data_IF_588726251857
#
_entry.id   IF_588726251857
#
_cell.length_a   1.000
_cell.length_b   1.000
_cell.length_c   1.000
_cell.angle_alpha   90.00
_cell.angle_beta   90.00
_cell.angle_gamma   90.00
#
_symmetry.space_group_name_H-M   'P 1'
#
loop_
_entity.id
_entity.type
_entity.pdbx_description
1 polymer ?
#
# COMPACT_ATOMS: atom_id res chain seq x y z
N UNK A 1 -39.40 -18.91 10.43
CA UNK A 1 -39.56 -19.80 9.15
C UNK A 1 -38.53 -18.63 8.26
N UNK A 2 -37.43 -18.66 8.20
CA UNK A 2 -36.21 -17.94 7.35
C UNK A 2 -35.68 -18.88 6.29
N UNK A 3 -36.26 -19.02 5.00
CA UNK A 3 -35.48 -19.56 3.69
C UNK A 3 -34.35 -18.87 3.99
N UNK A 4 -33.31 -20.07 4.30
CA UNK A 4 -31.73 -19.74 3.46
C UNK A 4 -31.91 -19.50 1.95
N UNK A 5 -31.65 -18.30 1.47
CA UNK A 5 -31.08 -18.41 -0.51
C UNK A 5 -30.20 -17.09 0.06
N UNK A 6 -28.72 -17.20 -0.04
CA UNK A 6 -28.16 -15.80 -1.70
C UNK A 6 -26.54 -16.29 -0.41
N UNK A 7 -26.15 -17.54 -0.31
CA UNK A 7 -24.89 -17.55 -0.78
C UNK A 7 -24.29 -16.61 -2.34
N UNK A 8 -24.17 -15.41 -1.98
CA UNK A 8 -23.57 -14.55 -3.07
C UNK A 8 -22.23 -15.35 -3.58
N UNK A 9 -21.73 -15.66 -3.72
CA UNK A 9 -19.96 -16.25 -4.31
C UNK A 9 -19.91 -15.01 -5.14
N UNK A 10 -18.76 -13.92 -4.19
CA UNK A 10 -18.46 -12.96 -4.71
C UNK A 10 -17.03 -13.18 -5.63
N UNK A 11 -17.48 -13.41 -6.78
CA UNK A 11 -16.64 -13.45 -8.06
C UNK A 11 -15.48 -12.21 -8.32
N UNK A 12 -14.48 -11.82 -8.31
CA UNK A 12 -13.77 -10.65 -8.44
C UNK A 12 -13.92 -9.85 -9.54
N UNK A 13 -14.41 -8.57 -9.62
CA UNK A 13 -14.94 -8.03 -10.55
C UNK A 13 -13.96 -7.62 -11.80
N UNK A 14 -12.70 -7.67 -11.50
CA UNK A 14 -11.43 -7.48 -12.80
C UNK A 14 -10.50 -9.21 -12.85
N UNK A 15 -10.92 -9.98 -12.18
CA UNK A 15 -10.46 -11.39 -12.52
C UNK A 15 -10.95 -11.65 -14.23
N UNK A 16 -9.79 -12.32 -14.71
CA UNK A 16 -9.39 -13.18 -15.93
C UNK A 16 -9.70 -11.89 -17.18
N UNK A 17 -9.56 -10.89 -17.24
CA UNK A 17 -9.46 -9.95 -18.15
C UNK A 17 -8.16 -8.62 -18.33
N UNK A 18 -8.23 -8.01 -19.76
CA UNK A 18 -7.66 -7.53 -20.08
C UNK A 18 -8.43 -5.96 -20.92
N UNK A 19 -7.66 -4.94 -20.69
CA UNK A 19 -7.49 -4.23 -21.14
C UNK A 19 -7.14 -3.93 -22.64
N UNK A 20 -7.89 -3.24 -23.64
CA UNK A 20 -7.68 -3.04 -25.04
C UNK A 20 -8.37 -1.54 -25.39
N UNK A 21 -7.34 -1.27 -25.82
CA UNK A 21 -7.60 0.73 -26.66
C UNK A 21 -8.36 0.22 -27.53
N UNK A 22 -9.78 0.37 -27.62
CA UNK A 22 -11.03 0.31 -28.85
C UNK A 22 -10.52 1.32 -30.01
N UNK A 23 -9.97 1.54 -31.08
CA UNK A 23 -9.40 2.93 -32.00
C UNK A 23 -11.04 3.13 -32.38
N UNK A 24 -11.87 2.57 -32.45
CA UNK A 24 -12.82 3.27 -32.92
C UNK A 24 -13.96 4.12 -31.83
N UNK A 25 -14.00 4.21 -30.46
CA UNK A 25 -14.41 4.51 -29.59
C UNK A 25 -13.22 5.85 -28.79
N UNK A 26 -11.84 5.44 -29.53
CA UNK A 26 -10.73 5.88 -28.60
C UNK A 26 -11.27 5.73 -27.00
N UNK A 27 -11.32 4.92 -26.97
CA UNK A 27 -11.62 4.04 -25.12
C UNK A 27 -11.07 3.01 -24.83
N UNK A 28 -10.94 3.03 -23.37
CA UNK A 28 -10.07 1.44 -22.82
C UNK A 28 -11.48 0.52 -22.35
N UNK A 29 -11.34 -0.60 -23.21
CA UNK A 29 -12.66 -1.72 -23.04
C UNK A 29 -11.95 -2.40 -22.00
N UNK A 30 -12.74 -2.81 -21.00
CA UNK A 30 -12.34 -4.23 -20.45
C UNK A 30 -12.52 -5.39 -20.77
N UNK A 31 -11.97 -6.33 -21.48
CA UNK A 31 -12.54 -7.65 -22.36
C UNK A 31 -12.01 -8.74 -21.40
N UNK A 32 -13.20 -9.62 -20.70
CA UNK A 32 -12.99 -10.82 -19.39
C UNK A 32 -12.78 -11.51 -21.01
N UNK A 33 -11.80 -12.83 -20.27
CA UNK A 33 -11.02 -13.77 -21.33
C UNK A 33 -12.25 -15.15 -21.41
N UNK A 34 -13.51 -14.87 -20.68
CA UNK A 34 -14.51 -15.90 -20.52
C UNK A 34 -15.92 -14.97 -21.22
N UNK A 35 -15.66 -16.42 -22.50
CA UNK A 35 -17.37 -15.97 -22.99
C UNK A 35 -18.53 -16.55 -22.18
N UNK A 36 -19.59 -15.29 -21.59
CA UNK A 36 -21.06 -15.94 -21.10
C UNK A 36 -21.33 -15.46 -22.15
N UNK A 37 -22.33 -15.90 -23.38
CA UNK A 37 -23.58 -15.46 -23.79
C UNK A 37 -24.16 -14.42 -23.14
N UNK A 38 -24.81 -13.25 -22.79
CA UNK A 38 -25.67 -12.48 -22.58
C UNK A 38 -25.26 -10.97 -22.47
N UNK A 39 -24.94 -10.26 -22.81
CA UNK A 39 -25.87 -9.14 -22.76
C UNK A 39 -25.00 -8.03 -23.48
N UNK A 40 -25.73 -8.11 -24.93
CA UNK A 40 -25.95 -6.55 -25.68
C UNK A 40 -26.79 -5.44 -25.51
N UNK A 41 -26.35 -4.36 -25.04
CA UNK A 41 -27.08 -3.10 -25.25
C UNK A 41 -25.96 -1.90 -24.88
N UNK A 42 -26.55 -1.12 -25.71
CA UNK A 42 -25.83 -0.18 -26.31
C UNK A 42 -25.01 1.33 -25.50
N UNK A 43 -24.16 2.03 -26.01
CA UNK A 43 -23.59 2.87 -25.08
C UNK A 43 -24.09 4.08 -25.49
N UNK A 44 -23.51 4.71 -23.82
CA UNK A 44 -23.91 6.24 -23.80
C UNK A 44 -23.45 6.90 -23.94
N UNK A 45 -22.99 7.71 -24.68
CA UNK A 45 -22.16 9.13 -25.11
C UNK A 45 -21.41 9.89 -23.42
N UNK A 46 -20.19 10.15 -23.80
CA UNK A 46 -19.49 11.03 -22.83
C UNK A 46 -18.78 11.62 -23.87
N UNK A 47 -19.05 12.96 -23.12
CA UNK A 47 -18.39 14.38 -24.10
C UNK A 47 -16.67 13.79 -24.25
N UNK A 48 -16.34 14.33 -24.86
CA UNK A 48 -14.71 14.47 -25.28
C UNK A 48 -13.57 15.22 -24.51
N UNK A 49 -12.61 14.49 -23.44
CA UNK A 49 -11.94 15.02 -22.86
C UNK A 49 -10.29 15.87 -23.70
N UNK A 50 -9.85 16.93 -23.79
CA UNK A 50 -9.22 17.54 -23.77
C UNK A 50 -7.93 17.18 -23.87
N UNK A 51 -6.60 16.86 -24.26
CA UNK A 51 -5.56 16.43 -23.38
C UNK A 51 -5.03 17.61 -22.90
N UNK A 52 -5.34 17.30 -21.37
CA UNK A 52 -4.32 18.70 -20.81
C UNK A 52 -3.17 18.36 -20.14
N UNK A 53 -2.25 19.37 -21.07
CA UNK A 53 -1.13 19.66 -20.41
C UNK A 53 -1.03 20.47 -19.46
N UNK A 54 -0.40 20.12 -18.51
CA UNK A 54 0.02 20.52 -16.83
C UNK A 54 0.88 21.41 -16.81
N UNK A 55 -0.15 22.88 -16.69
CA UNK A 55 0.84 24.47 -17.08
C UNK A 55 2.13 24.65 -15.48
N UNK A 56 2.15 23.75 -14.35
CA UNK A 56 2.71 23.55 -13.58
C UNK A 56 3.02 22.21 -13.16
N UNK A 57 5.12 22.21 -13.61
CA UNK A 57 5.25 20.26 -13.16
C UNK A 57 5.19 20.03 -11.98
N UNK A 58 4.33 19.85 -10.94
CA UNK A 58 4.44 19.94 -9.42
C UNK A 58 4.54 18.35 -9.30
N UNK A 59 5.34 17.77 -7.96
CA UNK A 59 5.29 17.13 -7.50
C UNK A 59 4.19 16.05 -7.20
N UNK A 60 3.96 14.84 -7.55
CA UNK A 60 3.43 14.22 -7.52
C UNK A 60 2.48 13.83 -5.40
N UNK A 61 1.66 14.29 -5.12
CA UNK A 61 1.27 14.12 -3.58
C UNK A 61 0.40 12.63 -3.27
N UNK A 62 0.52 12.56 -1.89
CA UNK A 62 -0.19 11.52 -1.33
C UNK A 62 -2.04 11.54 -1.87
N UNK A 63 -2.39 13.06 -1.79
CA UNK A 63 -3.94 13.44 -2.55
C UNK A 63 -4.09 13.03 -4.21
N UNK A 64 -2.97 13.08 -4.92
CA UNK A 64 -3.15 12.70 -6.27
C UNK A 64 -3.08 11.01 -6.44
N UNK A 65 -2.70 10.35 -5.31
CA UNK A 65 -2.21 8.88 -5.51
C UNK A 65 -4.16 8.46 -5.27
N UNK A 66 -4.69 9.05 -3.71
CA UNK A 66 -5.57 9.02 -3.09
C UNK A 66 -6.74 9.70 -4.44
N UNK A 67 -6.91 10.37 -5.30
CA UNK A 67 -7.58 10.78 -6.43
C UNK A 67 -8.08 9.86 -7.58
N UNK A 68 -6.83 8.92 -7.94
CA UNK A 68 -6.72 8.07 -8.80
C UNK A 68 -7.27 7.05 -8.08
N UNK A 69 -6.95 6.07 -6.85
CA UNK A 69 -7.97 5.11 -6.34
C UNK A 69 -8.97 5.36 -5.66
N UNK A 70 -9.57 6.54 -5.95
CA UNK A 70 -11.45 7.03 -5.30
C UNK A 70 -12.13 6.90 -6.57
N UNK A 71 -11.28 7.58 -7.92
CA UNK A 71 -11.88 7.34 -9.20
C UNK A 71 -11.94 6.06 -9.77
N UNK A 72 -11.03 5.42 -9.28
CA UNK A 72 -11.40 4.01 -9.96
C UNK A 72 -12.22 3.03 -9.32
N UNK A 73 -12.49 3.32 -7.84
CA UNK A 73 -13.31 2.50 -6.59
C UNK A 73 -14.44 2.34 -7.11
N UNK A 74 -15.01 1.01 -7.36
CA UNK A 74 -16.53 0.32 -7.25
C UNK A 74 -17.28 1.90 -7.07
N UNK A 75 -18.28 2.52 -7.26
CA UNK A 75 -19.33 3.30 -6.37
C UNK A 75 -19.99 2.80 -4.78
N UNK A 76 -20.55 1.18 -5.08
CA UNK A 76 -21.19 0.45 -4.30
C UNK A 76 -19.97 0.30 -2.45
N UNK A 77 -18.44 0.64 -3.00
CA UNK A 77 -17.79 0.45 -1.81
C UNK A 77 -17.65 2.25 -1.10
N UNK A 78 -17.70 3.40 -1.80
CA UNK A 78 -17.61 4.38 -1.76
C UNK A 78 -18.66 5.26 -1.06
N UNK A 79 -18.46 5.38 0.41
CA UNK A 79 -19.72 6.53 1.35
C UNK A 79 -18.76 7.71 1.77
N UNK A 80 -19.31 8.44 1.93
CA UNK A 80 -19.27 10.04 2.73
C UNK A 80 -18.18 9.68 3.98
N UNK A 81 -18.88 8.80 4.70
CA UNK A 81 -17.81 8.08 5.73
C UNK A 81 -16.14 7.78 5.61
N UNK A 82 -16.41 6.82 4.53
CA UNK A 82 -14.66 6.25 3.62
C UNK A 82 -13.94 7.42 3.52
N UNK A 83 -14.96 8.29 2.66
CA UNK A 83 -14.07 9.50 2.17
C UNK A 83 -13.50 10.26 3.67
N UNK A 84 -14.83 10.77 4.17
CA UNK A 84 -13.69 11.89 5.54
C UNK A 84 -12.83 10.84 6.10
N UNK A 85 -12.98 9.62 6.43
CA UNK A 85 -11.92 8.70 7.05
C UNK A 85 -10.28 8.76 6.37
N UNK A 86 -10.44 8.61 4.87
CA UNK A 86 -9.18 8.82 4.41
C UNK A 86 -8.45 10.21 4.15
N UNK A 87 -9.05 11.11 4.67
CA UNK A 87 -8.38 12.49 5.00
C UNK A 87 -8.85 13.11 6.53
N UNK A 88 -8.57 11.94 7.22
CA UNK A 88 -8.03 11.86 8.77
C UNK A 88 -6.57 11.96 8.92
N UNK A 89 -5.83 12.50 9.59
CA UNK A 89 -4.43 12.80 9.69
C UNK A 89 -3.85 11.31 10.04
N UNK A 90 -4.66 10.74 11.28
CA UNK A 90 -3.94 9.01 11.69
C UNK A 90 -4.48 8.58 10.15
N UNK A 91 -5.09 8.24 9.23
CA UNK A 91 -5.11 7.44 7.77
C UNK A 91 -4.35 8.63 7.39
N UNK A 92 -4.07 9.63 7.09
CA UNK A 92 -2.58 10.14 6.43
C UNK A 92 -1.47 9.47 6.40
N UNK A 93 -0.92 9.65 8.16
CA UNK A 93 0.49 8.55 8.72
C UNK A 93 0.39 7.36 8.95
N UNK A 94 -0.83 6.47 8.87
CA UNK A 94 -0.78 5.39 8.50
C UNK A 94 -0.76 4.95 7.19
N UNK A 95 -0.99 5.77 5.91
CA UNK A 95 -0.64 5.73 4.60
C UNK A 95 0.81 5.70 4.49
N UNK A 96 1.26 6.60 4.83
CA UNK A 96 2.68 6.84 4.82
C UNK A 96 3.77 6.36 5.14
N UNK A 97 3.38 5.34 6.52
CA UNK A 97 3.91 4.33 7.57
C UNK A 97 4.03 3.09 6.35
N UNK A 98 2.82 3.20 5.81
CA UNK A 98 2.54 1.82 5.00
C UNK A 98 3.25 1.62 3.95
N UNK A 99 3.26 2.49 2.99
CA UNK A 99 4.34 3.08 1.60
C UNK A 99 5.66 2.82 1.88
N UNK A 100 6.09 3.42 3.35
CA UNK A 100 7.56 3.60 3.76
C UNK A 100 8.12 1.61 3.88
N UNK A 101 7.26 1.23 4.75
CA UNK A 101 7.65 -0.52 5.08
C UNK A 101 7.43 -1.00 3.67
N UNK A 102 6.28 -0.64 2.69
CA UNK A 102 6.52 -1.67 1.94
C UNK A 102 7.52 -1.27 0.77
N UNK A 103 8.17 -0.31 0.91
CA UNK A 103 9.03 0.46 -0.05
C UNK A 103 10.31 -0.40 0.88
N UNK A 104 10.36 0.03 1.68
CA UNK A 104 11.66 -0.53 2.42
C UNK A 104 11.78 -2.06 2.28
N UNK A 105 10.43 -2.63 2.43
CA UNK A 105 10.90 -4.47 2.21
C UNK A 105 11.01 -4.82 0.81
N UNK A 106 10.99 -4.35 0.14
CA UNK A 106 10.60 -4.67 -1.39
C UNK A 106 12.57 -4.80 -1.55
N UNK A 107 13.23 -3.63 -1.00
CA UNK A 107 14.64 -3.20 -1.06
C UNK A 107 15.34 -3.85 -0.62
N UNK A 108 14.78 -4.27 0.93
CA UNK A 108 15.74 -5.69 1.67
C UNK A 108 15.49 -7.04 0.81
N UNK A 109 14.16 -7.16 0.47
CA UNK A 109 13.86 -8.52 0.01
C UNK A 109 14.91 -8.56 -0.86
N UNK A 110 14.79 -7.60 -2.63
CA UNK A 110 15.96 -7.61 -2.88
C UNK A 110 17.49 -8.19 -2.47
N UNK A 111 17.92 -7.04 -1.21
CA UNK A 111 19.28 -7.59 -1.05
C UNK A 111 19.39 -8.74 -0.23
N UNK A 112 18.31 -9.55 -0.01
CA UNK A 112 18.48 -10.66 0.92
C UNK A 112 18.70 -11.40 -0.22
N UNK A 113 17.26 -11.54 -1.39
CA UNK A 113 17.82 -12.22 -2.35
C UNK A 113 19.47 -12.61 -2.85
N UNK A 114 19.61 -11.45 -2.92
CA UNK A 114 21.03 -11.27 -3.90
C UNK A 114 21.88 -12.06 -2.80
N UNK A 115 22.09 -11.27 -1.59
CA UNK A 115 23.07 -12.04 -0.51
C UNK A 115 22.69 -13.43 -0.20
N UNK A 116 21.50 -14.38 -0.77
CA UNK A 116 21.52 -15.33 -0.25
C UNK A 116 21.72 -16.53 -1.80
N UNK A 117 21.80 -15.89 -2.77
CA UNK A 117 22.69 -16.61 -3.67
C UNK A 117 24.38 -15.96 -3.65
N UNK A 118 24.74 -14.68 -3.55
CA UNK A 118 26.34 -14.57 -2.70
C UNK A 118 26.71 -15.88 -1.94
N UNK A 119 25.80 -16.05 -0.80
CA UNK A 119 26.38 -16.85 0.24
C UNK A 119 25.92 -18.51 -0.56
N UNK A 120 26.14 -19.07 -1.66
CA UNK A 120 26.04 -20.40 -2.50
C UNK A 120 27.92 -20.40 -2.49
N UNK A 121 28.58 -18.87 -2.78
CA UNK A 121 30.29 -18.87 -3.46
C UNK A 121 30.70 -18.54 -2.23
N UNK A 122 30.44 -17.12 -1.55
CA UNK A 122 31.47 -16.83 -0.66
C UNK A 122 31.03 -17.09 1.38
N UNK A 123 31.75 -17.44 2.21
CA UNK A 123 31.80 -17.05 3.40
C UNK A 123 30.96 -16.64 4.17
N UNK A 124 30.14 -16.65 5.00
CA UNK A 124 29.46 -15.63 5.94
C UNK A 124 30.46 -15.35 6.67
N UNK A 125 30.56 -13.81 7.25
CA UNK A 125 31.26 -12.90 8.03
C UNK A 125 30.18 -12.32 9.51
N UNK A 126 30.90 -11.73 10.53
CA UNK A 126 30.41 -11.30 11.52
C UNK A 126 29.80 -10.11 11.00
N UNK A 127 29.96 -9.35 10.47
CA UNK A 127 29.91 -8.04 9.75
C UNK A 127 28.12 -8.20 9.11
N UNK A 128 28.26 -9.44 8.25
CA UNK A 128 26.87 -10.18 7.64
C UNK A 128 26.34 -10.48 8.52
N UNK A 129 26.21 -11.07 9.49
CA UNK A 129 24.90 -10.81 10.54
C UNK A 129 24.50 -9.97 11.27
N UNK A 130 25.61 -8.62 11.27
CA UNK A 130 25.01 -7.40 11.63
C UNK A 130 24.34 -6.22 10.90
N UNK A 131 24.48 -6.29 9.63
CA UNK A 131 23.81 -5.95 8.44
C UNK A 131 22.13 -6.65 8.46
N UNK A 132 22.40 -7.94 8.51
CA UNK A 132 20.61 -8.80 8.77
C UNK A 132 20.14 -8.65 9.95
N UNK A 133 20.82 -8.29 11.08
CA UNK A 133 20.05 -8.19 12.47
C UNK A 133 19.93 -6.48 12.10
N UNK A 134 20.31 -5.59 11.41
CA UNK A 134 20.03 -4.00 11.28
C UNK A 134 18.82 -3.96 10.49
N UNK A 135 18.86 -4.74 9.26
CA UNK A 135 17.60 -4.54 8.17
C UNK A 135 16.39 -5.45 9.24
N UNK A 136 16.12 -6.39 9.79
CA UNK A 136 15.55 -6.92 10.96
C UNK A 136 15.22 -6.00 11.93
N UNK A 137 15.72 -5.04 12.76
CA UNK A 137 15.07 -3.94 13.25
C UNK A 137 14.78 -3.05 12.50
N UNK A 138 15.24 -2.68 11.55
CA UNK A 138 14.80 -1.85 10.80
C UNK A 138 13.01 -1.78 10.19
N UNK A 139 12.97 -3.02 9.75
CA UNK A 139 11.86 -3.75 9.57
C UNK A 139 11.01 -4.24 10.49
N UNK A 140 11.30 -4.20 11.86
CA UNK A 140 10.34 -4.48 12.74
C UNK A 140 9.61 -2.85 13.26
N UNK A 141 10.86 -2.24 13.41
CA UNK A 141 10.52 -0.61 13.92
C UNK A 141 9.35 -0.19 12.73
N UNK A 142 9.53 0.03 11.52
CA UNK A 142 8.68 0.22 10.34
C UNK A 142 7.21 -0.56 10.46
N UNK A 143 7.03 -1.45 10.82
CA UNK A 143 5.77 -2.33 11.22
C UNK A 143 5.11 -2.16 12.41
N UNK A 144 6.30 -1.85 13.58
CA UNK A 144 5.43 -0.96 14.57
C UNK A 144 4.75 0.60 14.03
N UNK A 145 5.16 1.12 13.38
CA UNK A 145 4.86 2.29 13.15
C UNK A 145 3.55 2.00 12.43
N UNK A 146 3.48 1.28 11.71
CA UNK A 146 2.19 0.98 11.15
C UNK A 146 1.14 0.45 12.33
N UNK A 147 1.69 -0.34 12.97
CA UNK A 147 0.43 -0.93 13.87
C UNK A 147 0.03 0.07 15.04
N UNK A 148 1.31 0.85 14.95
CA UNK A 148 0.45 1.83 16.31
C UNK A 148 -0.96 2.66 15.24
N UNK A 149 -0.91 3.12 14.48
CA UNK A 149 -2.59 3.72 13.75
C UNK A 149 -2.89 2.62 13.59
N UNK A 150 -2.73 1.87 12.75
CA UNK A 150 -3.91 0.65 12.60
C UNK A 150 -4.57 0.28 13.84
N UNK A 151 -4.25 0.38 15.12
CA UNK A 151 -4.51 -0.26 16.47
C UNK A 151 -5.62 0.80 16.87
N UNK A 152 -5.04 2.17 17.06
CA UNK A 152 -6.17 3.13 17.15
C UNK A 152 -7.08 3.79 16.27
N UNK A 153 -7.05 2.87 14.96
CA UNK A 153 -8.32 2.82 13.70
C UNK A 153 -9.06 1.32 14.30
N UNK A 154 -8.46 0.33 14.72
CA UNK A 154 -9.54 -0.55 15.18
C UNK A 154 -9.99 -0.27 16.39
N UNK A 155 -9.34 0.58 17.72
CA UNK A 155 -10.33 0.75 18.65
C UNK A 155 -11.24 1.91 18.40
N UNK A 156 -10.94 2.55 17.76
CA UNK A 156 -11.91 3.71 17.32
C UNK A 156 -11.16 4.79 18.51
N UNK A 157 -10.16 5.43 18.44
CA UNK A 157 -9.55 6.31 19.30
C UNK A 157 -9.08 7.51 18.82
N UNK A 158 -9.62 8.48 19.44
CA UNK A 158 -8.73 9.74 18.46
C UNK A 158 -10.08 9.99 17.72
N UNK A 159 -9.49 10.59 16.27
CA UNK A 159 -10.08 11.23 15.22
C UNK A 159 -11.00 10.14 14.68
N UNK A 160 -11.19 8.49 15.22
CA UNK A 160 -12.00 7.63 15.33
C UNK A 160 -12.83 7.91 16.06
N UNK A 161 -13.12 8.10 16.82
CA UNK A 161 -13.89 7.48 18.10
C UNK A 161 -15.52 7.51 17.35
N UNK A 162 -15.40 8.84 16.27
CA UNK A 162 -17.36 8.86 15.56
C UNK A 162 -17.34 7.78 14.44
N UNK A 163 -16.93 6.60 13.87
CA UNK A 163 -16.95 5.94 13.32
C UNK A 163 -16.81 4.12 14.22
N UNK A 164 -16.77 4.69 15.64
CA UNK A 164 -17.51 3.54 16.22
C UNK A 164 -18.54 3.46 17.08
N UNK A 165 -18.87 2.36 17.46
CA UNK A 165 -20.49 2.40 18.00
C UNK A 165 -19.81 2.18 19.88
N UNK A 166 -18.52 2.34 20.09
CA UNK A 166 -17.93 2.47 21.42
C UNK A 166 -18.50 3.69 21.91
N UNK A 167 -19.31 4.61 21.78
CA UNK A 167 -19.21 5.85 22.12
C UNK A 167 -20.54 6.18 23.37
N UNK A 168 -20.46 6.89 24.55
CA UNK A 168 -21.19 7.07 25.63
C UNK A 168 -22.93 6.66 25.20
N UNK A 169 -23.50 6.48 24.19
CA UNK A 169 -24.91 6.58 24.05
C UNK A 169 -25.18 5.47 22.86
N UNK A 170 -24.53 4.65 22.80
CA UNK A 170 -24.45 3.39 22.07
C UNK A 170 -24.36 1.93 22.31
N UNK A 171 -25.52 2.01 22.68
CA UNK A 171 -25.64 0.38 23.40
C UNK A 171 -26.04 -0.83 22.28
N UNK A 172 -25.68 -0.49 21.62
CA UNK A 172 -25.50 -1.73 20.16
C UNK A 172 -24.18 -2.70 19.30
N UNK A 173 -23.80 -3.26 19.72
CA UNK A 173 -22.48 -3.94 18.90
C UNK A 173 -23.37 -4.10 17.12
N UNK A 174 -22.20 -2.77 16.31
CA UNK A 174 -21.92 -3.42 15.15
C UNK A 174 -20.93 -3.92 14.66
N UNK A 175 -20.72 -4.89 15.05
CA UNK A 175 -19.20 -5.36 14.68
C UNK A 175 -18.95 -5.64 12.97
N UNK A 176 -20.16 -5.72 12.52
CA UNK A 176 -20.32 -6.74 11.31
C UNK A 176 -20.23 -5.38 10.23
N UNK A 177 -20.90 -3.99 10.76
CA UNK A 177 -21.05 -2.70 9.72
C UNK A 177 -19.71 -2.30 10.18
N UNK A 178 -18.92 -2.60 10.55
CA UNK A 178 -17.65 -1.61 11.18
C UNK A 178 -16.33 -2.89 10.94
N UNK A 179 -16.39 -4.20 10.45
CA UNK A 179 -15.27 -4.71 9.73
C UNK A 179 -15.89 -4.72 8.53
N UNK A 180 -16.64 -4.49 7.83
CA UNK A 180 -16.81 -4.17 6.52
C UNK A 180 -16.33 -2.61 6.31
N UNK A 181 -16.51 -1.74 6.87
CA UNK A 181 -15.90 -0.51 6.55
C UNK A 181 -14.98 -0.52 6.67
N UNK A 182 -14.17 -1.24 7.75
CA UNK A 182 -12.74 -1.38 7.94
C UNK A 182 -12.03 -2.04 7.02
N UNK A 183 -12.32 -3.10 6.50
CA UNK A 183 -11.85 -3.87 5.57
C UNK A 183 -11.68 -2.89 4.07
N UNK A 184 -13.06 -2.26 4.04
CA UNK A 184 -13.06 -1.13 2.79
C UNK A 184 -11.83 -0.26 2.99
N UNK A 185 -11.75 0.49 3.76
CA UNK A 185 -10.44 1.02 4.45
C UNK A 185 -9.07 0.28 3.80
N UNK A 186 -9.10 -0.49 4.51
CA UNK A 186 -8.17 -1.58 4.29
C UNK A 186 -7.54 -2.08 2.18
N UNK A 187 -8.66 -2.28 2.09
CA UNK A 187 -8.64 -2.22 -0.01
C UNK A 187 -7.96 -1.18 -0.18
N UNK A 188 -9.03 -0.23 0.10
CA UNK A 188 -7.91 1.57 -0.54
C UNK A 188 -6.92 1.32 -0.09
N UNK A 189 -6.58 1.47 1.11
CA UNK A 189 -4.70 1.31 1.82
C UNK A 189 -3.72 0.46 0.31
N UNK A 190 -4.62 -0.22 0.25
CA UNK A 190 -3.64 -1.21 -0.74
C UNK A 190 -3.48 -0.71 -2.25
N UNK A 191 -4.85 -0.41 -2.46
CA UNK A 191 -4.80 0.32 -3.94
C UNK A 191 -4.00 1.34 -3.96
N UNK A 192 -4.05 2.13 -2.64
CA UNK A 192 -2.87 3.10 -2.77
C UNK A 192 -1.34 3.60 -2.94
N UNK A 193 -1.24 2.42 -2.18
CA UNK A 193 0.26 1.66 -2.01
C UNK A 193 0.46 1.12 -3.08
N UNK A 194 -0.22 -0.13 -3.94
CA UNK A 194 -0.59 -0.64 -4.99
C UNK A 194 0.38 1.07 -6.22
N UNK A 195 -0.49 1.80 -6.02
CA UNK A 195 -0.10 2.66 -7.24
C UNK A 195 0.75 3.44 -6.94
N UNK A 196 1.32 3.83 -5.49
CA UNK A 196 2.03 4.57 -5.02
C UNK A 196 3.41 3.91 -5.44
N UNK A 197 3.81 2.77 -4.97
CA UNK A 197 4.97 1.34 -5.73
C UNK A 197 4.73 0.53 -7.16
N UNK A 198 3.51 0.66 -7.49
CA UNK A 198 3.30 -0.31 -8.44
C UNK A 198 3.28 -1.72 -8.17
N UNK A 199 2.22 -2.00 -6.57
CA UNK A 199 3.03 -3.10 -5.75
C UNK A 199 1.80 -4.15 -5.28
N UNK A 200 1.74 -5.47 -5.29
CA UNK A 200 0.85 -6.45 -4.64
C UNK A 200 0.87 -6.14 -2.76
N UNK A 201 0.10 -5.57 -2.07
CA UNK A 201 -0.02 -5.27 -0.69
C UNK A 201 -0.77 -6.40 0.01
N UNK A 202 -1.23 -7.34 -0.46
CA UNK A 202 -2.28 -8.22 0.19
C UNK A 202 -1.27 -9.23 1.36
N UNK A 203 -0.01 -9.66 0.74
CA UNK A 203 1.49 -9.96 1.95
C UNK A 203 1.78 -9.81 3.02
N UNK A 204 1.40 -8.00 3.26
CA UNK A 204 1.89 -7.31 4.27
C UNK A 204 0.67 -7.50 5.46
N UNK A 205 -1.11 -7.43 5.43
CA UNK A 205 -1.96 -7.55 5.79
C UNK A 205 -2.56 -8.38 6.80
N UNK A 206 -2.35 -9.46 6.02
CA UNK A 206 -3.17 -11.19 5.52
C UNK A 206 -2.20 -12.35 5.78
N UNK A 207 -2.68 -12.67 7.29
CA UNK A 207 -1.68 -13.90 7.22
C UNK A 207 -1.57 -14.91 6.61
N UNK A 208 -0.37 -16.27 6.45
CA UNK A 208 -0.68 -17.14 5.54
C UNK A 208 -2.40 -17.90 5.53
N UNK A 209 -3.19 -17.80 6.42
CA UNK A 209 -4.52 -18.25 6.33
C UNK A 209 -5.27 -17.37 5.96
N UNK A 210 -4.89 -16.37 5.53
CA UNK A 210 -6.19 -15.22 5.17
C UNK A 210 -5.64 -14.62 3.89
N UNK A 211 -4.36 -15.06 3.30
CA UNK A 211 -3.86 -14.18 2.14
C UNK A 211 -4.57 -14.83 0.90
N UNK A 212 -5.72 -14.68 0.69
CA UNK A 212 -6.69 -15.03 -0.30
C UNK A 212 -5.83 -14.86 -2.02
N UNK A 213 -5.06 -14.40 -2.37
CA UNK A 213 -3.83 -14.11 -3.68
C UNK A 213 -3.07 -15.12 -3.65
N UNK A 214 -2.66 -15.67 -2.00
CA UNK A 214 -1.47 -16.67 -1.78
C UNK A 214 -2.06 -18.44 -2.67
N UNK A 215 -3.55 -18.18 -1.68
CA UNK A 215 -4.52 -19.82 -1.81
C UNK A 215 -5.29 -19.68 -3.36
N UNK A 216 -5.04 -18.46 -4.12
CA UNK A 216 -5.54 -19.22 -5.33
C UNK A 216 -4.18 -18.60 -6.19
N UNK A 217 -2.92 -18.16 -6.45
CA UNK A 217 -1.74 -18.19 -7.22
C UNK A 217 -1.09 -19.39 -6.75
N UNK A 218 -0.93 -19.99 -5.51
CA UNK A 218 -0.33 -21.14 -5.08
C UNK A 218 1.03 -20.83 -5.25
N UNK A 219 1.76 -19.87 -5.13
CA UNK A 219 3.19 -19.38 -5.59
C UNK A 219 4.18 -19.96 -4.23
N UNK A 220 3.45 -20.29 -3.02
CA UNK A 220 4.69 -20.68 -2.27
C UNK A 220 5.46 -20.11 -1.76
N UNK A 221 5.71 -18.92 -1.83
CA UNK A 221 6.84 -17.81 -2.15
C UNK A 221 7.71 -18.30 -0.66
N UNK A 222 6.90 -17.99 0.58
CA UNK A 222 7.17 -18.32 2.28
C UNK A 222 8.16 -19.32 1.64
N UNK A 223 7.66 -20.97 1.30
CA UNK A 223 8.65 -21.72 1.33
C UNK A 223 9.76 -21.70 0.16
N UNK A 224 9.81 -21.08 -0.52
CA UNK A 224 10.85 -20.08 -1.38
C UNK A 224 11.91 -19.64 -0.75
N UNK A 225 11.34 -19.10 0.28
CA UNK A 225 12.16 -18.10 0.84
C UNK A 225 12.98 -19.06 2.05
N UNK A 226 14.38 -18.92 1.69
CA UNK A 226 14.82 -19.17 3.28
C UNK A 226 15.06 -18.76 4.68
N UNK A 227 15.14 -19.61 5.36
CA UNK A 227 14.76 -19.03 7.07
C UNK A 227 15.37 -17.95 7.21
N UNK A 228 16.50 -17.52 7.06
CA UNK A 228 17.27 -15.71 7.08
C UNK A 228 16.26 -14.96 6.64
N UNK A 229 16.29 -15.48 4.87
CA UNK A 229 15.43 -14.41 4.58
C UNK A 229 13.66 -13.68 5.24
N UNK A 230 13.27 -15.00 5.80
CA UNK A 230 12.44 -15.16 6.50
C UNK A 230 12.48 -14.37 7.52
N UNK A 231 13.18 -14.83 8.34
CA UNK A 231 13.65 -14.02 9.40
C UNK A 231 13.91 -12.64 9.90
N UNK A 232 14.42 -11.60 8.50
CA UNK A 232 14.69 -10.24 8.95
C UNK A 232 13.59 -9.70 7.91
N UNK A 233 13.19 -10.09 7.27
CA UNK A 233 11.32 -9.72 6.05
C UNK A 233 10.26 -9.74 7.44
N UNK A 234 9.97 -10.96 7.84
CA UNK A 234 9.22 -10.87 9.06
C UNK A 234 9.27 -10.70 10.93
N UNK A 235 10.86 -11.17 11.00
CA UNK A 235 11.37 -10.24 12.02
C UNK A 235 10.84 -11.64 13.36
N UNK A 236 10.54 -11.05 14.44
CA UNK A 236 10.79 -11.88 15.77
C UNK A 236 9.76 -12.28 16.36
N UNK A 237 8.51 -11.04 16.18
CA UNK A 237 7.34 -10.48 17.00
C UNK A 237 5.74 -11.36 15.94
N UNK A 238 6.44 -12.36 15.40
CA UNK A 238 5.15 -13.52 13.76
C UNK A 238 4.76 -14.14 14.96
N UNK A 239 3.56 -14.01 15.95
CA UNK A 239 2.49 -15.15 16.72
C UNK A 239 2.04 -15.62 15.53
N UNK A 240 2.27 -16.67 14.84
CA UNK A 240 1.27 -17.36 14.35
C UNK A 240 0.28 -18.20 15.05
N UNK A 241 -1.12 -17.32 16.19
CA UNK A 241 -2.05 -17.52 16.91
C UNK A 241 -2.96 -18.95 16.26
N UNK A 242 -3.36 -19.70 17.47
CA UNK A 242 -4.11 -21.18 16.34
C UNK A 242 -5.71 -20.49 16.11
N UNK A 243 -6.21 -20.58 14.90
CA UNK A 243 -7.17 -20.48 14.11
C UNK A 243 -8.42 -19.50 14.67
N UNK A 244 -8.49 -19.76 16.24
CA UNK A 244 -10.06 -19.19 16.65
C UNK A 244 -9.62 -18.01 17.58
N UNK A 245 -8.04 -16.94 17.98
CA UNK A 245 -7.76 -16.20 18.79
C UNK A 245 -6.71 -15.64 17.67
N UNK A 246 -6.42 -15.99 16.18
CA UNK A 246 -5.32 -14.75 15.52
C UNK A 246 -5.92 -13.67 15.44
N UNK A 247 -5.22 -12.68 16.02
CA UNK A 247 -4.82 -11.44 15.90
C UNK A 247 -4.58 -11.29 14.38
N UNK A 248 -4.80 -10.02 14.02
CA UNK A 248 -3.87 -9.35 12.88
C UNK A 248 -2.34 -9.25 12.99
N UNK A 249 -1.26 -10.11 12.38
CA UNK A 249 0.08 -10.01 12.62
C UNK A 249 0.67 -8.66 12.99
N UNK A 250 0.33 -7.74 12.42
CA UNK A 250 0.51 -6.61 12.51
C UNK A 250 0.32 -6.04 14.15
N UNK A 251 -0.74 -6.46 15.00
CA UNK A 251 -0.85 -6.15 16.33
C UNK A 251 0.23 -7.17 16.87
N UNK A 252 0.77 -7.81 16.46
CA UNK A 252 1.65 -8.74 17.28
C UNK A 252 2.85 -7.39 17.62
N UNK A 253 2.75 -6.90 16.81
CA UNK A 253 4.33 -5.79 16.91
C UNK A 253 4.20 -4.84 18.29
N UNK A 254 2.85 -4.21 18.27
CA UNK A 254 2.55 -3.49 19.18
C UNK A 254 3.19 -4.30 21.01
N UNK A 255 2.43 -5.32 20.96
CA UNK A 255 2.87 -6.60 22.18
C UNK A 255 4.27 -6.92 21.75
N UNK A 256 5.02 -6.59 21.41
CA UNK A 256 6.15 -7.80 21.28
C UNK A 256 7.05 -7.22 22.41
N UNK A 257 7.76 -8.62 22.86
CA UNK A 257 8.91 -8.50 24.34
C UNK A 257 10.17 -8.01 23.47
N UNK A 258 10.34 -7.14 22.86
CA UNK A 258 11.87 -6.47 22.62
C UNK A 258 11.89 -5.08 22.91
N UNK A 259 12.89 -4.81 23.01
CA UNK A 259 13.57 -3.50 23.25
C UNK A 259 13.56 -2.24 22.45
N UNK A 260 11.88 -1.76 22.48
CA UNK A 260 11.62 -1.08 21.30
C UNK A 260 11.91 0.62 22.11
N UNK A 261 11.57 1.38 21.46
CA UNK A 261 11.83 3.03 21.99
C UNK A 261 10.41 3.24 21.87
N UNK A 262 10.14 3.78 22.66
CA UNK A 262 8.76 3.93 23.04
C UNK A 262 8.32 5.39 22.72
N UNK A 263 9.26 6.23 21.99
CA UNK A 263 8.99 7.07 21.35
C UNK A 263 8.12 6.80 20.14
N UNK A 264 8.56 6.14 19.30
CA UNK A 264 8.01 5.44 18.22
C UNK A 264 6.52 5.31 18.45
N UNK A 265 5.51 5.02 19.31
CA UNK A 265 4.42 5.25 19.97
C UNK A 265 3.62 6.49 19.62
N UNK A 266 4.55 7.42 19.95
CA UNK A 266 4.17 8.71 19.67
C UNK A 266 4.27 9.67 18.22
N UNK A 267 4.88 8.52 17.50
CA UNK A 267 5.45 9.42 16.32
C UNK A 267 5.01 10.41 15.73
N UNK A 268 5.21 11.13 15.22
CA UNK A 268 3.58 12.23 13.87
C UNK A 268 2.48 12.45 14.86
N UNK A 269 2.22 12.02 16.40
CA UNK A 269 1.10 12.31 16.73
C UNK A 269 1.40 13.21 18.09
N UNK A 270 2.32 13.04 18.72
CA UNK A 270 3.34 13.77 20.04
C UNK A 270 4.50 14.34 19.64
N UNK A 271 4.69 15.56 19.93
CA UNK A 271 5.85 16.55 19.70
C UNK A 271 7.32 16.19 20.59
N UNK A 272 8.05 15.67 20.19
CA UNK A 272 9.00 15.38 21.24
C UNK A 272 10.35 16.14 21.02
N UNK A 273 10.46 16.97 22.27
CA UNK A 273 11.91 17.69 22.39
C UNK A 273 13.27 16.75 22.21
N UNK A 274 14.06 17.26 21.09
CA UNK A 274 15.38 16.66 20.79
C UNK A 274 15.21 15.33 20.46
N UNK A 275 14.73 14.92 19.44
CA UNK A 275 14.54 13.84 18.79
C UNK A 275 16.17 13.63 18.04
N UNK A 276 16.51 12.12 18.26
CA UNK A 276 17.89 12.22 17.58
C UNK A 276 17.22 11.83 15.85
N UNK A 277 18.68 11.71 15.08
CA UNK A 277 18.59 11.76 14.20
C UNK A 277 17.60 10.84 12.94
N UNK A 278 17.86 9.30 13.80
CA UNK A 278 16.92 8.04 13.06
C UNK A 278 15.25 8.70 13.33
N UNK A 279 14.88 9.02 14.62
CA UNK A 279 13.63 9.54 14.79
C UNK A 279 13.19 10.46 14.16
N UNK A 280 13.80 11.95 14.58
CA UNK A 280 13.40 13.25 13.48
C UNK A 280 13.44 12.48 12.07
N UNK A 281 14.28 11.78 11.62
CA UNK A 281 14.38 11.17 10.04
C UNK A 281 12.53 10.36 9.66
N UNK A 282 12.16 9.82 11.04
CA UNK A 282 11.03 9.13 10.78
C UNK A 282 9.70 9.51 11.16
N UNK A 283 10.02 10.60 12.11
CA UNK A 283 8.92 12.01 12.32
C UNK A 283 9.01 12.58 10.79
N UNK A 284 9.57 13.02 10.38
CA UNK A 284 9.76 13.63 8.99
C UNK A 284 9.08 12.95 8.06
N UNK A 285 9.37 11.78 7.59
CA UNK A 285 8.58 11.32 7.22
C UNK A 285 6.70 11.31 7.18
N UNK A 286 6.70 10.74 8.57
CA UNK A 286 5.26 10.62 8.78
C UNK A 286 4.72 12.34 8.92
N UNK A 287 4.80 13.21 9.46
CA UNK A 287 4.21 14.24 9.67
C UNK A 287 4.63 15.91 8.87
N UNK A 288 5.51 15.84 8.11
CA UNK A 288 5.97 17.07 7.26
C UNK A 288 5.11 17.24 5.88
N UNK A 289 4.98 18.13 5.83
CA UNK A 289 4.12 18.20 4.34
C UNK A 289 5.35 17.93 3.19
N UNK A 290 4.53 17.06 2.08
CA UNK A 290 5.05 16.39 1.01
C UNK A 290 6.30 17.44 -0.19
N UNK A 291 5.87 18.77 0.31
CA UNK A 291 6.75 19.52 -0.43
C UNK A 291 8.03 20.10 -0.23
N UNK A 292 8.18 19.72 1.28
CA UNK A 292 9.95 19.27 1.78
C UNK A 292 10.19 18.30 1.94
N UNK A 293 9.58 17.35 1.02
CA UNK A 293 10.18 16.18 0.76
C UNK A 293 11.34 15.98 -0.12
N UNK A 294 11.34 16.50 -1.42
CA UNK A 294 12.59 17.20 -2.01
C UNK A 294 13.95 17.54 -0.91
N UNK A 295 13.39 18.64 -0.22
CA UNK A 295 13.98 19.00 0.85
C UNK A 295 15.31 18.24 1.49
N UNK A 296 14.70 17.50 2.06
CA UNK A 296 15.08 16.12 2.81
C UNK A 296 15.79 14.92 1.75
N UNK A 297 15.75 15.11 0.92
CA UNK A 297 15.99 14.09 -0.19
C UNK A 297 15.78 12.56 -0.29
N UNK A 298 14.39 12.82 0.53
CA UNK A 298 13.50 11.13 0.36
C UNK A 298 12.21 11.18 -0.71
N UNK A 299 11.66 10.32 -1.23
CA UNK A 299 10.85 10.13 -2.16
C UNK A 299 10.37 8.88 -1.11
N UNK A 300 8.69 9.28 -1.25
CA UNK A 300 8.13 7.90 -1.06
C UNK A 300 7.22 7.08 -1.86
N UNK A 301 7.82 6.10 -2.90
CA UNK A 301 7.12 5.35 -4.10
C UNK A 301 7.13 6.86 -4.87
N UNK A 302 6.25 6.72 -5.85
CA UNK A 302 6.30 7.74 -6.59
C UNK A 302 6.19 9.23 -6.05
N UNK A 303 5.54 9.35 -4.82
CA UNK A 303 4.97 10.48 -4.17
C UNK A 303 6.79 11.53 -3.66
N UNK A 304 6.89 12.55 -4.00
CA UNK A 304 7.40 13.57 -4.25
C UNK A 304 8.30 13.67 -5.92
N UNK A 305 8.07 12.95 -6.56
CA UNK A 305 8.47 13.10 -7.96
C UNK A 305 7.83 13.46 -8.80
N UNK A 306 8.19 14.80 -9.90
CA UNK A 306 7.47 15.42 -11.14
C UNK A 306 6.66 14.26 -11.83
N UNK A 307 5.41 15.17 -11.32
CA UNK A 307 4.08 14.66 -12.34
C UNK A 307 4.61 14.82 -13.65
N UNK A 308 4.99 14.97 -14.54
CA UNK A 308 5.40 15.37 -15.92
C UNK A 308 5.88 13.78 -16.19
N UNK A 309 6.13 12.81 -15.14
CA UNK A 309 6.99 11.61 -15.72
C UNK A 309 5.84 10.46 -15.60
N UNK A 310 4.59 11.14 -15.68
CA UNK A 310 3.24 9.83 -15.38
C UNK A 310 2.27 10.50 -16.24
N UNK A 311 1.67 9.62 -16.67
CA UNK A 311 0.37 9.72 -17.21
C UNK A 311 -1.06 10.05 -15.99
N UNK A 312 -2.23 10.22 -16.70
CA UNK A 312 -3.13 10.81 -15.58
C UNK A 312 -3.60 9.53 -14.76
N UNK A 313 -3.24 8.49 -14.97
CA UNK A 313 -3.36 7.15 -14.49
C UNK A 313 -2.11 6.85 -13.19
N UNK A 314 -1.08 7.44 -13.10
CA UNK A 314 0.09 7.92 -12.49
C UNK A 314 0.99 6.67 -13.09
N UNK A 315 0.82 6.10 -14.31
CA UNK A 315 1.99 5.03 -15.07
C UNK A 315 3.10 6.05 -15.54
N UNK A 316 3.96 5.53 -15.36
CA UNK A 316 5.27 6.02 -16.05
C UNK A 316 5.40 5.94 -17.67
N UNK A 317 5.88 7.60 -17.79
CA UNK A 317 5.86 7.53 -19.20
C UNK A 317 7.59 7.14 -19.65
N UNK A 318 7.54 6.28 -20.58
CA UNK A 318 8.40 6.01 -20.85
C UNK A 318 8.82 6.72 -22.07
N UNK A 319 9.92 7.61 -21.71
CA UNK A 319 10.24 8.46 -22.59
C UNK A 319 10.98 8.00 -24.41
N UNK A 320 10.18 7.88 -25.30
CA UNK A 320 10.93 6.81 -26.60
C UNK A 320 12.13 7.66 -26.83
N UNK A 321 13.48 6.82 -26.30
CA UNK A 321 14.30 7.00 -27.06
C UNK A 321 13.92 6.48 -28.55
N UNK A 322 14.12 7.19 -29.84
CA UNK A 322 13.88 6.99 -30.81
C UNK A 322 14.63 5.68 -31.58
N UNK A 323 13.12 5.25 -32.35
CA UNK A 323 14.17 4.33 -33.38
C UNK A 323 14.14 2.94 -33.16
N UNK A 324 13.25 1.76 -33.18
CA UNK A 324 13.14 0.69 -33.83
C UNK A 324 13.13 -0.81 -32.34
N UNK A 325 12.36 -1.12 -32.05
CA UNK A 325 12.18 -2.45 -31.50
C UNK A 325 10.93 -2.53 -31.60
N UNK A 326 10.76 -4.29 -32.00
CA UNK A 326 9.81 -4.88 -32.41
C UNK A 326 8.54 -5.19 -31.10
N UNK A 327 7.91 -5.23 -30.55
CA UNK A 327 6.33 -5.68 -29.70
C UNK A 327 6.97 -7.00 -29.37
N UNK A 328 7.66 -6.98 -27.55
CA UNK A 328 7.38 -8.24 -27.06
C UNK A 328 6.00 -8.88 -26.54
N UNK A 329 5.37 -9.38 -27.73
CA UNK A 329 4.29 -10.11 -27.58
C UNK A 329 4.69 -11.89 -28.02
N UNK A 330 5.08 -12.87 -26.91
CA UNK A 330 4.64 -14.27 -27.11
C UNK A 330 6.06 -14.40 -26.47
N UNK A 331 6.44 -15.81 -25.64
CA UNK A 331 7.38 -17.25 -25.67
C UNK A 331 6.81 -17.58 -24.21
N UNK A 332 5.74 -18.08 -24.18
CA UNK A 332 5.69 -19.41 -23.17
C UNK A 332 5.37 -20.44 -23.91
N UNK A 333 5.72 -21.45 -24.36
CA UNK A 333 5.26 -22.90 -24.14
C UNK A 333 6.91 -23.87 -24.59
N UNK A 334 7.00 -24.61 -23.83
CA UNK A 334 8.00 -25.51 -24.22
C UNK A 334 9.72 -25.20 -24.23
N UNK A 335 10.68 -26.14 -23.36
CA UNK A 335 10.86 -27.59 -23.13
C UNK A 335 11.52 -28.27 -22.23
N UNK A 336 11.51 -28.91 -21.46
CA UNK A 336 12.12 -29.45 -20.95
C UNK A 336 13.60 -30.35 -21.32
N UNK A 337 15.01 -30.35 -20.50
CA UNK A 337 15.26 -31.24 -20.55
C UNK A 337 16.55 -30.93 -21.99
N UNK A 338 17.82 -30.72 -21.90
CA UNK A 338 18.50 -31.49 -21.57
C UNK A 338 20.12 -30.68 -22.42
N UNK A 339 21.20 -31.29 -21.29
CA UNK A 339 22.62 -30.96 -21.69
C UNK A 339 23.80 -29.81 -21.42
N UNK A 340 24.37 -29.78 -20.84
CA UNK A 340 25.80 -29.30 -20.68
C UNK A 340 26.56 -28.53 -21.41
N UNK A 341 27.47 -27.31 -20.66
CA UNK A 341 29.02 -26.99 -20.99
C UNK A 341 28.65 -25.49 -21.57
N UNK A 342 29.88 -25.12 -21.28
CA UNK A 342 30.09 -23.84 -20.72
C UNK A 342 30.28 -23.09 -21.89
N UNK A 343 30.00 -20.71 -21.74
CA UNK A 343 30.55 -19.99 -22.50
C UNK A 343 29.87 -19.12 -21.40
N UNK A 344 31.16 -18.14 -20.66
CA UNK A 344 30.87 -16.67 -20.53
C UNK A 344 30.65 -15.66 -21.03
N UNK A 345 29.48 -15.35 -21.24
CA UNK A 345 29.03 -14.02 -21.64
C UNK A 345 28.31 -13.47 -21.00
N UNK A 346 29.04 -11.58 -20.51
CA UNK A 346 28.18 -11.02 -19.96
C UNK A 346 27.04 -10.90 -20.71
N UNK A 347 25.76 -10.50 -20.21
CA UNK A 347 24.84 -10.11 -20.45
C UNK A 347 24.37 -9.21 -19.30
N UNK A 348 25.21 -7.81 -19.47
CA UNK A 348 24.56 -6.73 -19.00
C UNK A 348 22.77 -7.03 -19.12
N UNK A 349 22.02 -7.43 -18.55
CA UNK A 349 20.67 -7.65 -18.37
C UNK A 349 20.30 -5.64 -18.10
N UNK A 350 19.85 -5.15 -18.83
CA UNK A 350 18.81 -4.30 -18.28
C UNK A 350 18.41 -4.05 -17.15
N UNK A 351 19.39 -3.49 -15.99
CA UNK A 351 19.02 -3.78 -14.73
C UNK A 351 17.60 -2.56 -14.91
N UNK A 352 16.35 -3.09 -14.38
CA UNK A 352 15.13 -2.29 -14.76
C UNK A 352 15.18 -1.04 -14.39
N UNK A 353 15.40 0.35 -14.63
CA UNK A 353 15.79 1.42 -13.70
C UNK A 353 14.89 1.38 -12.58
N UNK A 354 15.06 1.52 -11.18
CA UNK A 354 14.66 1.75 -10.04
C UNK A 354 13.46 3.13 -10.69
N UNK A 355 12.29 2.95 -10.07
CA UNK A 355 11.29 3.90 -10.35
C UNK A 355 12.07 5.27 -9.31
N UNK A 356 12.15 5.04 -7.75
CA UNK A 356 12.06 5.72 -7.17
C UNK A 356 13.81 5.37 -5.91
N UNK A 357 14.62 5.96 -5.55
CA UNK A 357 15.85 5.39 -4.81
C UNK A 357 15.39 5.08 -3.92
N UNK A 358 16.55 4.14 -3.36
CA UNK A 358 16.46 3.97 -2.05
C UNK A 358 16.55 4.33 -0.82
N UNK A 359 15.49 4.07 0.18
CA UNK A 359 15.69 4.82 1.09
C UNK A 359 16.93 3.73 2.45
N UNK A 360 17.20 5.31 3.08
CA UNK A 360 18.46 4.98 3.81
C UNK A 360 17.84 5.22 5.42
N UNK A 361 17.69 4.59 6.23
CA UNK A 361 17.01 5.07 7.50
C UNK A 361 18.42 5.15 8.54
N UNK A 362 18.58 6.47 9.26
CA UNK A 362 19.58 6.27 10.19
C UNK A 362 20.02 5.46 11.25
N UNK A 363 21.06 5.32 11.36
CA UNK A 363 21.48 3.92 12.76
C UNK A 363 20.58 4.12 14.11
N UNK A 364 20.31 3.07 14.54
CA UNK A 364 19.70 3.41 16.03
C UNK A 364 20.96 3.69 16.67
N UNK A 365 20.25 5.00 17.35
CA UNK A 365 21.24 5.46 18.22
C UNK A 365 20.80 4.90 19.67
N UNK A 366 22.22 4.75 20.56
CA UNK A 366 21.68 3.72 22.03
C UNK A 366 20.56 4.59 22.77
N UNK A 367 19.99 3.50 23.52
CA UNK A 367 18.69 4.03 24.23
C UNK A 367 19.40 4.79 25.20
N UNK A 368 19.45 5.78 25.46
CA UNK A 368 20.28 6.65 26.69
C UNK A 368 18.58 6.50 27.38
N UNK A 369 18.57 5.95 28.51
CA UNK A 369 18.02 6.01 29.22
C UNK A 369 17.60 7.41 29.79
N UNK A 370 16.95 8.28 28.52
CA UNK A 370 16.45 9.65 29.41
C UNK A 370 14.94 9.08 29.40
N UNK A 371 14.77 9.14 30.54
CA UNK A 371 12.95 9.37 31.45
C UNK A 371 12.87 10.67 30.95
N UNK A 372 12.63 11.06 29.75
CA UNK A 372 11.95 11.86 29.07
C UNK A 372 9.94 11.90 29.33
N UNK A 373 10.30 13.07 30.21
CA UNK A 373 8.79 13.26 30.86
C UNK A 373 7.68 13.05 29.50
N UNK A 374 6.62 12.28 29.64
CA UNK A 374 6.07 12.23 28.36
C UNK A 374 5.06 13.50 27.81
N UNK A 375 6.09 14.09 26.87
CA UNK A 375 5.50 15.05 26.32
C UNK A 375 3.99 15.52 25.98
N UNK A 376 3.32 15.53 26.28
CA UNK A 376 2.11 16.40 26.30
C UNK A 376 1.12 16.85 25.09
N UNK A 377 2.19 17.30 24.40
CA UNK A 377 1.87 18.52 23.41
C UNK A 377 1.83 17.91 22.22
N UNK A 378 0.79 17.50 21.61
CA UNK A 378 0.50 17.18 19.93
C UNK A 378 1.18 18.00 19.04
N UNK A 379 1.45 17.64 17.98
CA UNK A 379 1.78 17.87 16.92
C UNK A 379 0.90 18.84 15.99
N UNK A 380 1.06 19.62 15.30
CA UNK A 380 0.10 20.62 14.50
C UNK A 380 -0.08 19.75 13.30
N UNK A 381 -1.72 19.37 13.43
CA UNK A 381 -2.47 18.74 12.74
C UNK A 381 -1.50 19.24 10.61
N UNK A 382 -1.41 18.16 10.14
CA UNK A 382 -1.41 18.60 8.75
C UNK A 382 -2.85 19.64 8.16
N UNK A 383 -2.41 20.58 7.52
CA UNK A 383 -3.64 21.09 6.83
C UNK A 383 -4.43 20.11 6.11
N UNK A 384 -5.27 19.73 6.34
CA UNK A 384 -6.28 19.04 5.75
C UNK A 384 -6.98 19.47 4.21
N UNK A 385 -6.65 18.74 3.24
CA UNK A 385 -7.31 19.21 1.98
C UNK A 385 -8.80 18.99 2.05
N UNK A 386 -9.64 19.97 2.75
CA UNK A 386 -11.06 20.12 2.44
C UNK A 386 -11.52 20.38 1.32
N UNK A 387 -11.18 21.51 0.58
CA UNK A 387 -11.42 21.24 -0.81
C UNK A 387 -11.18 19.99 -1.60
N UNK A 388 -10.73 19.04 -1.64
CA UNK A 388 -10.74 17.77 -2.90
C UNK A 388 -11.63 17.17 -1.65
N UNK A 389 -11.65 16.62 -0.24
CA UNK A 389 -13.01 16.07 0.46
C UNK A 389 -13.84 16.35 -0.11
N UNK A 390 -14.48 18.32 0.08
CA UNK A 390 -15.86 18.27 -0.49
C UNK A 390 -16.21 17.51 -1.51
N UNK A 391 -15.14 17.90 -3.06
CA UNK A 391 -15.54 17.44 -4.09
C UNK A 391 -15.94 16.33 -4.02
N UNK A 392 -15.33 15.10 -3.48
CA UNK A 392 -15.41 13.82 -3.57
C UNK A 392 -16.44 13.57 -3.03
N UNK A 393 -16.98 14.17 -1.71
CA UNK A 393 -18.23 14.33 -1.12
C UNK A 393 -19.40 14.29 -2.09
N UNK A 394 -19.04 15.53 -2.85
CA UNK A 394 -20.29 15.90 -3.81
C UNK A 394 -20.54 15.13 -4.91
N UNK A 395 -19.51 14.46 -5.48
CA UNK A 395 -19.38 13.69 -6.59
C UNK A 395 -19.83 12.35 -5.99
N UNK A 396 -19.96 11.92 -5.14
CA UNK A 396 -20.84 10.65 -4.24
C UNK A 396 -22.21 10.86 -4.14
N UNK A 397 -22.62 12.34 -3.27
CA UNK A 397 -23.92 12.74 -3.21
C UNK A 397 -24.59 12.16 -4.30
N UNK A 398 -24.11 13.28 -5.02
CA UNK A 398 -24.19 13.62 -6.63
C UNK A 398 -24.96 12.03 -7.36
N UNK A 399 -24.29 11.38 -7.36
CA UNK A 399 -24.09 10.13 -8.26
C UNK A 399 -25.41 9.12 -7.46
N UNK A 400 -25.38 9.03 -6.13
CA UNK A 400 -26.81 8.66 -5.59
C UNK A 400 -28.37 9.46 -5.26
N UNK A 401 -27.93 10.41 -6.28
CA UNK A 401 -29.12 11.24 -6.20
C UNK A 401 -29.91 10.52 -7.49
N UNK A 402 -28.63 10.60 -8.33
CA UNK A 402 -28.62 9.90 -10.20
C UNK A 402 -29.28 8.98 -10.34
N UNK A 403 -29.00 7.72 -9.35
CA UNK A 403 -29.41 6.59 -9.17
C UNK A 403 -30.75 6.23 -8.73
N UNK A 404 -31.23 6.76 -7.94
CA UNK A 404 -32.49 7.22 -7.05
C UNK A 404 -32.96 7.17 -8.15
N UNK A 405 -33.36 8.56 -8.97
CA UNK A 405 -34.00 8.66 -10.31
C UNK A 405 -34.13 8.15 -11.45
N UNK A 406 -32.97 7.11 -11.35
CA UNK A 406 -33.24 6.27 -12.66
C UNK A 406 -33.64 5.11 -12.12
N UNK A 407 -33.99 4.79 -10.88
CA UNK A 407 -35.21 3.33 -10.22
C UNK A 407 -36.78 3.62 -9.78
N UNK A 408 -36.52 5.09 -9.83
CA UNK A 408 -38.16 5.66 -10.00
C UNK A 408 -38.62 5.67 -11.38
N UNK A 409 -37.81 5.61 -12.16
CA UNK A 409 -39.03 5.41 -13.75
C UNK A 409 -39.47 3.84 -14.40
N UNK A 410 -40.24 3.94 -14.17
CA UNK A 410 -41.67 2.74 -14.11
C UNK A 410 -41.06 1.88 -15.33
#
# INVERSE_FOLDING_TARGET
MFEDDEDEIYEAIYENGHWVWDTREEALKFIRNVVSESDVYAPRSTTKLKTIEFKDDKDLWEQDVKDVVLFTAPTSILSPAVINMLHLPTTERFLRALILCCQYYLQVSEIMTNRTIELETKLRTENSAEIEARYSDDMEDLRLLIAKDYYMMLLGEGDFAKYHHMGPQKLHSLSKKEAAFFETILKIAIQIVWIALELEVNRIFKSDIYNSAEHKLNTNYQVKMNDREQSVLFGHCLHLGKKVNSNSPLINEVYCHRGIDYRLFGLGAIKYPGLKTRLSFLEGILSEPEEKFTEYGFTLGILGLARSRFDIMLKEIKAFAGAGSVSSANIRHSLSRTSRVMSRKSTASAIPQKLYPNIYIPRKDEINDILADFCKESLPKLKKNEEQRLKWIHRITGRKALRKDIKKVP
#
